data_IF_960650856251
#
_entry.id   IF_960650856251
#
_cell.length_a   1.000
_cell.length_b   1.000
_cell.length_c   1.000
_cell.angle_alpha   90.00
_cell.angle_beta   90.00
_cell.angle_gamma   90.00
#
_symmetry.space_group_name_H-M   'P 1'
#
loop_
_entity.id
_entity.type
_entity.pdbx_description
1 polymer ?
#
# COMPACT_ATOMS: atom_id res chain seq x y z
N UNK A 1 -7.43 0.27 19.07
CA UNK A 1 -6.76 -0.95 18.57
C UNK A 1 -7.09 -1.01 17.21
N UNK A 2 -7.21 0.34 16.58
CA UNK A 2 -6.82 0.44 15.33
C UNK A 2 -5.81 1.25 14.23
N UNK A 3 -4.58 0.70 14.77
CA UNK A 3 -3.88 1.48 14.51
C UNK A 3 -2.61 1.17 13.86
N UNK A 4 -3.33 -0.13 12.67
CA UNK A 4 -2.97 -0.41 11.25
C UNK A 4 -3.90 -0.03 9.95
N UNK A 5 -3.98 0.51 9.13
CA UNK A 5 -4.73 0.33 8.17
C UNK A 5 -3.98 -1.14 7.00
N UNK A 6 -5.05 -1.83 6.58
CA UNK A 6 -4.09 -2.91 5.77
C UNK A 6 -5.06 -2.44 4.31
N UNK A 7 -4.30 -2.76 3.36
CA UNK A 7 -4.64 -2.60 1.74
C UNK A 7 -4.28 -3.75 1.42
N UNK A 8 -5.23 -4.53 0.46
CA UNK A 8 -4.93 -5.51 -0.43
C UNK A 8 -5.17 -5.48 -1.97
N UNK A 9 -4.31 -5.59 -2.88
CA UNK A 9 -5.02 -5.77 -4.15
C UNK A 9 -4.46 -6.82 -4.71
N UNK A 10 -4.91 -7.16 -5.75
CA UNK A 10 -4.97 -7.98 -7.05
C UNK A 10 -3.77 -7.79 -7.70
N UNK A 11 -3.23 -8.74 -8.72
CA UNK A 11 -2.16 -8.47 -9.86
C UNK A 11 -2.14 -7.59 -10.67
N UNK A 12 -3.62 -6.41 -10.70
CA UNK A 12 -3.80 -5.49 -11.69
C UNK A 12 -4.05 -3.98 -10.76
N UNK A 13 -3.82 -4.34 -9.64
CA UNK A 13 -3.63 -3.21 -8.62
C UNK A 13 -5.23 -2.41 -8.19
N UNK A 14 -6.35 -3.91 -8.79
CA UNK A 14 -7.44 -3.81 -8.00
C UNK A 14 -7.79 -3.84 -6.51
N UNK A 15 -8.45 -3.09 -5.72
CA UNK A 15 -8.02 -3.39 -4.46
C UNK A 15 -9.44 -4.50 -3.75
N UNK A 16 -8.81 -5.44 -3.35
CA UNK A 16 -9.44 -6.65 -2.59
C UNK A 16 -10.05 -6.53 -1.42
N UNK A 17 -9.26 -5.70 -0.55
CA UNK A 17 -9.33 -5.68 0.83
C UNK A 17 -9.33 -3.90 1.16
N UNK A 18 -10.11 -3.64 2.30
CA UNK A 18 -9.82 -2.40 2.80
C UNK A 18 -10.21 -2.87 4.35
N UNK A 19 -9.55 -2.70 5.38
CA UNK A 19 -10.01 -2.77 6.87
C UNK A 19 -10.39 -1.24 7.53
N UNK A 20 -11.12 -1.35 8.62
CA UNK A 20 -11.55 -0.11 8.74
C UNK A 20 -10.40 0.92 9.55
N UNK A 21 -9.36 0.55 9.60
CA UNK A 21 -8.10 1.02 10.00
C UNK A 21 -7.69 1.76 8.80
N UNK A 22 -8.09 1.55 7.22
CA UNK A 22 -7.77 2.35 6.39
C UNK A 22 -9.06 3.25 6.00
N UNK A 23 -10.05 3.16 6.63
CA UNK A 23 -11.02 3.79 6.63
C UNK A 23 -10.41 5.22 7.46
N UNK A 24 -10.47 4.67 8.67
CA UNK A 24 -9.62 5.86 9.72
C UNK A 24 -8.65 6.78 9.40
N UNK A 25 -8.09 5.89 8.65
CA UNK A 25 -6.27 6.58 8.28
C UNK A 25 -6.12 7.36 6.85
N UNK A 26 -7.05 7.07 5.94
CA UNK A 26 -7.05 7.30 4.88
C UNK A 26 -8.42 8.07 4.40
N UNK A 27 -9.42 7.75 5.08
CA UNK A 27 -10.95 8.76 4.84
C UNK A 27 -11.63 8.52 3.52
N UNK A 28 -11.25 7.20 3.10
CA UNK A 28 -12.02 6.45 2.14
C UNK A 28 -12.73 5.49 2.81
N UNK A 29 -14.22 5.10 2.84
CA UNK A 29 -15.36 4.29 3.24
C UNK A 29 -14.67 3.03 1.85
N UNK A 30 -15.13 1.93 2.91
CA UNK A 30 -14.53 0.90 1.87
C UNK A 30 -15.44 0.48 0.62
N UNK A 31 -16.68 0.90 0.14
CA UNK A 31 -17.64 1.11 -0.77
C UNK A 31 -16.90 1.84 -1.90
N UNK A 32 -15.88 2.88 -1.73
CA UNK A 32 -15.10 3.53 -2.42
C UNK A 32 -13.46 3.16 -2.55
N UNK A 33 -13.23 2.23 -2.20
CA UNK A 33 -11.99 1.04 -2.37
C UNK A 33 -12.32 0.60 -3.10
N UNK A 34 -12.68 -0.13 -2.59
CA UNK A 34 -12.45 -2.18 -2.69
C UNK A 34 -13.31 -2.01 -4.40
N UNK A 35 -12.78 -2.42 -5.11
CA UNK A 35 -13.15 -2.82 -6.38
C UNK A 35 -12.68 -1.47 -7.80
N UNK A 36 -11.85 -0.57 -6.99
CA UNK A 36 -11.23 0.41 -7.49
C UNK A 36 -9.42 0.40 -7.65
N UNK A 37 -9.00 0.75 -8.60
CA UNK A 37 -7.46 1.02 -8.65
C UNK A 37 -6.68 1.19 -7.11
N UNK A 38 -5.54 0.75 -7.05
CA UNK A 38 -4.91 1.72 -6.28
C UNK A 38 -4.46 3.02 -6.39
N UNK A 39 -4.76 3.94 -7.28
CA UNK A 39 -4.99 5.18 -7.73
C UNK A 39 -5.82 6.46 -7.02
N UNK A 40 -6.81 5.53 -5.72
CA UNK A 40 -7.83 5.81 -5.01
C UNK A 40 -6.30 6.55 -4.03
N UNK A 41 -5.39 5.93 -3.61
CA UNK A 41 -4.46 6.26 -2.41
C UNK A 41 -3.09 6.90 -3.33
N UNK A 42 -2.80 6.67 -4.31
CA UNK A 42 -1.40 7.23 -5.15
C UNK A 42 -1.40 8.33 -5.36
N UNK A 43 -1.07 9.32 -4.78
CA UNK A 43 -1.00 10.47 -5.82
C UNK A 43 -0.73 10.55 -7.22
N UNK A 44 -1.24 11.92 -7.93
CA UNK A 44 -1.18 12.04 -9.48
C UNK A 44 0.52 11.44 -9.76
N UNK A 45 0.82 12.68 -9.13
CA UNK A 45 2.33 13.02 -10.28
C UNK A 45 3.35 11.55 -9.73
N UNK A 46 2.38 10.50 -8.72
CA UNK A 46 3.86 9.57 -8.21
C UNK A 46 2.83 8.24 -9.14
N UNK A 47 1.67 8.65 -9.20
CA UNK A 47 1.49 7.34 -10.61
C UNK A 47 2.16 6.25 -11.29
N UNK A 48 2.80 7.03 -11.89
CA UNK A 48 3.75 6.68 -13.07
C UNK A 48 4.99 5.54 -12.67
N UNK A 49 5.64 6.76 -11.46
CA UNK A 49 7.09 5.45 -10.55
C UNK A 49 5.75 4.28 -9.65
N UNK A 50 5.01 4.72 -8.83
CA UNK A 50 4.30 3.28 -8.60
C UNK A 50 3.81 2.12 -9.59
N UNK A 51 3.36 2.63 -10.13
CA UNK A 51 3.16 1.55 -11.35
C UNK A 51 4.18 0.92 -11.94
N UNK A 52 5.33 1.78 -12.50
CA UNK A 52 6.51 1.01 -12.46
C UNK A 52 7.16 0.06 -11.39
N UNK A 53 7.02 0.55 -10.57
CA UNK A 53 7.67 -0.25 -9.01
C UNK A 53 6.75 -1.83 -8.89
N UNK A 54 5.24 -1.42 -8.68
CA UNK A 54 4.27 -2.44 -8.46
C UNK A 54 4.44 -3.32 -9.74
N UNK A 55 4.34 -3.11 -11.03
CA UNK A 55 4.61 -3.97 -12.23
C UNK A 55 5.79 -5.10 -12.16
N UNK A 56 6.83 -4.21 -12.02
CA UNK A 56 8.55 -5.40 -11.46
C UNK A 56 7.77 -5.89 -10.41
N UNK A 57 7.47 -5.44 -8.96
CA UNK A 57 7.21 -6.56 -7.73
C UNK A 57 6.08 -8.01 -8.32
N UNK A 58 4.99 -7.83 -9.02
CA UNK A 58 4.33 -8.49 -10.18
C UNK A 58 5.14 -9.81 -10.86
N UNK A 59 6.33 -9.43 -11.83
CA UNK A 59 6.77 -10.03 -12.20
C UNK A 59 8.43 -11.13 -11.98
N UNK A 60 8.50 -10.08 -10.63
CA UNK A 60 9.67 -10.42 -10.25
C UNK A 60 9.62 -10.88 -8.30
N UNK A 61 8.54 -11.24 -7.59
CA UNK A 61 8.32 -11.58 -6.19
C UNK A 61 9.54 -11.57 -5.32
N UNK A 62 10.37 -11.23 -5.90
CA UNK A 62 12.00 -11.77 -4.94
C UNK A 62 11.95 -10.37 -3.62
N UNK A 63 11.02 -9.39 -4.05
CA UNK A 63 10.96 -8.29 -3.05
C UNK A 63 10.07 -8.66 -2.07
N UNK A 64 10.39 -9.49 -0.87
CA UNK A 64 9.05 -9.85 0.14
C UNK A 64 9.02 -8.84 1.08
N UNK A 65 9.62 -7.77 1.26
CA UNK A 65 9.46 -6.72 2.02
C UNK A 65 9.96 -5.36 2.04
N UNK A 66 9.12 -4.59 2.17
CA UNK A 66 9.72 -3.27 1.77
C UNK A 66 8.81 -1.99 2.70
N UNK A 67 9.79 -1.89 3.59
CA UNK A 67 9.60 -0.54 4.44
C UNK A 67 9.92 0.61 3.97
N UNK A 68 8.21 1.77 3.78
CA UNK A 68 9.12 3.17 3.55
C UNK A 68 8.31 3.91 3.51
N UNK A 69 8.60 5.39 3.77
CA UNK A 69 7.43 6.28 4.45
C UNK A 69 6.88 6.75 2.99
N UNK A 70 5.50 6.21 2.82
CA UNK A 70 4.90 6.13 1.57
C UNK A 70 3.71 7.50 1.11
N UNK A 71 3.92 8.14 0.19
CA UNK A 71 3.04 9.16 -0.04
C UNK A 71 1.65 8.97 0.33
N UNK A 72 0.04 9.27 0.80
CA UNK A 72 -0.69 8.53 0.40
C UNK A 72 -1.86 9.73 -0.07
N UNK A 73 -2.43 9.73 -0.66
CA UNK A 73 -3.53 10.88 -0.90
C UNK A 73 -4.82 10.27 -0.27
N UNK A 74 -5.00 11.43 0.77
CA UNK A 74 -6.12 11.19 1.36
C UNK A 74 -8.02 11.74 1.04
N UNK A 75 -8.84 11.29 1.44
CA UNK A 75 -10.06 11.30 1.08
C UNK A 75 -10.27 13.22 1.15
N UNK A 76 -9.81 13.69 1.78
CA UNK A 76 -9.92 15.38 1.75
C UNK A 76 -8.98 15.91 0.87
N UNK A 77 -8.25 15.74 -0.01
CA UNK A 77 -7.58 15.42 -0.90
C UNK A 77 -6.01 15.89 -0.73
N UNK A 78 -5.71 15.90 0.55
CA UNK A 78 -4.27 15.89 1.02
C UNK A 78 -3.45 14.64 1.36
N UNK A 79 -1.93 15.13 0.38
CA UNK A 79 -1.01 13.80 0.47
C UNK A 79 -0.43 14.08 1.92
N UNK A 80 -0.45 13.15 2.58
CA UNK A 80 0.35 12.28 3.72
C UNK A 80 0.91 11.37 4.00
N UNK A 81 2.04 11.36 4.44
CA UNK A 81 3.13 10.30 4.64
C UNK A 81 3.05 9.19 5.56
N UNK A 82 2.86 8.16 5.40
CA UNK A 82 2.47 7.06 6.56
C UNK A 82 3.39 6.08 6.30
N UNK A 83 4.37 5.38 7.44
CA UNK A 83 5.13 4.17 7.57
C UNK A 83 4.44 2.89 6.85
N UNK A 84 4.95 2.58 6.00
CA UNK A 84 4.23 1.43 5.43
C UNK A 84 5.17 0.21 4.70
N UNK A 85 4.54 -0.90 5.02
CA UNK A 85 5.04 -2.05 4.76
C UNK A 85 4.62 -2.87 3.19
N UNK A 86 5.13 -2.89 2.62
CA UNK A 86 4.61 -3.62 1.53
C UNK A 86 5.18 -4.74 1.16
N UNK A 87 4.47 -6.20 0.99
CA UNK A 87 4.76 -7.66 0.61
C UNK A 87 4.01 -7.56 -0.54
N UNK A 88 4.17 -8.77 -1.56
CA UNK A 88 4.23 -9.27 -2.48
C UNK A 88 3.51 -10.34 -2.40
N UNK A 89 1.84 -10.92 -2.51
CA UNK A 89 1.60 -12.37 -2.29
C UNK A 89 2.06 -12.72 -3.39
N UNK A 90 2.45 -14.25 -3.16
CA UNK A 90 2.45 -15.02 -4.24
C UNK A 90 2.00 -16.74 -3.67
N UNK A 91 1.39 -17.76 -5.02
CA UNK A 91 1.17 -18.98 -4.43
C UNK A 91 2.19 -19.98 -4.45
N UNK A 92 1.94 -21.05 -3.85
CA UNK A 92 2.69 -22.12 -3.78
C UNK A 92 3.89 -22.33 -4.74
N UNK A 93 3.68 -21.90 -6.57
CA UNK A 93 4.56 -21.51 -7.06
C UNK A 93 5.57 -20.44 -7.11
N UNK A 94 5.29 -19.54 -6.39
CA UNK A 94 6.51 -18.34 -6.56
C UNK A 94 5.32 -17.25 -7.87
N UNK A 95 4.13 -17.96 -7.91
CA UNK A 95 3.34 -16.78 -9.01
C UNK A 95 3.11 -15.95 -8.45
N UNK A 96 3.21 -14.22 -8.44
CA UNK A 96 2.55 -13.16 -7.45
C UNK A 96 1.02 -13.24 -7.83
N UNK A 97 0.23 -13.20 -7.00
CA UNK A 97 -1.14 -13.06 -6.84
C UNK A 97 -1.85 -11.89 -6.11
N UNK A 98 -0.91 -11.11 -6.08
CA UNK A 98 -1.03 -9.83 -5.32
C UNK A 98 -0.50 -9.09 -4.92
N UNK A 99 -0.64 -7.65 -3.92
CA UNK A 99 0.24 -7.37 -2.51
C UNK A 99 -0.80 -6.78 -2.00
N UNK A 100 -0.12 -6.68 -0.45
CA UNK A 100 -0.41 -6.16 0.63
C UNK A 100 0.51 -5.06 1.17
N UNK A 101 -0.18 -3.97 2.03
CA UNK A 101 0.17 -2.84 2.14
C UNK A 101 -0.35 -2.28 3.64
N UNK A 102 0.84 -2.88 4.75
CA UNK A 102 0.36 -2.46 6.16
C UNK A 102 0.48 -0.98 6.22
N UNK A 103 -0.14 -0.31 6.66
CA UNK A 103 0.43 1.53 7.07
C UNK A 103 0.09 1.72 8.40
N UNK A 104 1.16 2.38 9.50
CA UNK A 104 0.62 3.00 10.92
C UNK A 104 0.95 4.91 10.65
N UNK A 105 0.01 4.82 11.22
CA UNK A 105 0.28 6.91 11.67
C UNK A 105 0.96 6.91 12.65
N UNK A 106 1.84 6.56 13.14
CA UNK A 106 2.85 7.01 13.88
C UNK A 106 4.43 6.92 13.09
N UNK A 107 5.11 7.98 12.95
CA UNK A 107 5.67 8.48 11.83
C UNK A 107 7.18 7.91 12.32
N UNK A 108 8.32 7.62 11.32
CA UNK A 108 9.42 7.28 11.10
C UNK A 108 9.64 5.72 12.07
N UNK A 109 9.71 4.55 10.65
CA UNK A 109 10.88 3.30 11.24
C UNK A 109 12.14 3.93 11.78
N UNK A 110 12.19 3.81 13.09
CA UNK A 110 13.25 4.22 14.37
C UNK A 110 14.56 3.22 13.71
N UNK A 111 14.66 3.55 12.33
CA UNK A 111 15.90 2.66 12.22
C UNK A 111 16.96 4.07 12.12
N UNK A 112 17.71 4.18 13.46
CA UNK A 112 19.10 4.91 12.88
C UNK A 112 19.73 4.41 12.18
N UNK A 113 20.52 5.15 10.69
CA UNK A 113 21.36 4.58 10.33
C UNK A 113 22.47 4.32 11.46
N UNK A 114 23.06 3.08 10.80
CA UNK A 114 24.37 2.54 11.65
C UNK A 114 25.49 3.82 12.10
N UNK A 115 25.54 3.41 13.71
CA UNK A 115 26.41 4.38 14.22
C UNK A 115 27.76 3.16 14.17
#
# INVERSE_FOLDING_TARGET
>A
MLDRAVVVADIHGTITQWNPGAQALFGYGSDQAIGHSLDVIVPEHLRQAHWAGFHRAMQHPQVKDLAADLPVLCADGEVRNFAGRLLVLSDGLGTAIGAMAIYTSQGTTGIRPFG
#
